data_IF_370942381652
#
_entry.id   IF_370942381652
#
_cell.length_a   1.000
_cell.length_b   1.000
_cell.length_c   1.000
_cell.angle_alpha   90.00
_cell.angle_beta   90.00
_cell.angle_gamma   90.00
#
_symmetry.space_group_name_H-M   'P 1'
#
loop_
_entity.id
_entity.type
_entity.pdbx_description
1 polymer ?
#
# COMPACT_ATOMS: atom_id res chain seq x y z
N UNK A 1 -27.97 4.39 1.17
CA UNK A 1 -26.80 5.19 1.20
C UNK A 1 -25.71 4.38 0.71
N UNK A 2 -25.02 4.81 -0.79
CA UNK A 2 -23.49 3.98 -0.82
C UNK A 2 -23.01 3.99 0.27
N UNK A 3 -21.75 3.45 0.99
CA UNK A 3 -20.74 4.05 1.50
C UNK A 3 -19.79 4.35 0.67
N UNK A 4 -19.98 5.61 0.79
CA UNK A 4 -18.35 6.16 -0.22
C UNK A 4 -17.74 7.22 0.60
N UNK A 5 -17.08 5.81 1.64
CA UNK A 5 -16.33 5.86 2.00
C UNK A 5 -14.93 5.69 0.94
N UNK A 6 -13.48 6.41 0.71
CA UNK A 6 -12.56 6.59 0.26
C UNK A 6 -11.85 5.16 0.59
N UNK A 7 -11.22 3.99 -0.49
CA UNK A 7 -10.76 3.05 -0.28
C UNK A 7 -9.72 3.32 0.83
N UNK A 8 -9.94 2.70 1.77
CA UNK A 8 -8.53 3.05 2.99
C UNK A 8 -7.18 2.21 2.85
N UNK A 9 -6.59 3.59 2.53
CA UNK A 9 -5.16 3.55 1.71
C UNK A 9 -4.10 2.95 3.07
N UNK A 10 -3.68 2.08 2.78
CA UNK A 10 -2.27 1.52 3.40
C UNK A 10 -0.79 2.19 3.24
N UNK A 11 0.16 2.42 4.08
CA UNK A 11 0.81 3.15 4.12
C UNK A 11 1.87 1.42 4.23
N UNK A 12 3.29 2.13 2.98
CA UNK A 12 3.94 0.44 3.02
C UNK A 12 4.05 -0.21 4.19
N UNK A 13 4.50 0.75 5.41
CA UNK A 13 4.73 0.20 6.46
C UNK A 13 3.45 -1.00 7.46
N UNK A 14 2.43 0.24 6.91
CA UNK A 14 1.18 -0.89 7.54
C UNK A 14 1.03 -2.02 6.67
N UNK A 15 0.84 -1.78 5.74
CA UNK A 15 0.81 -3.05 4.50
C UNK A 15 1.84 -4.06 4.97
N UNK A 16 3.06 -4.17 5.42
CA UNK A 16 4.13 -4.76 5.63
C UNK A 16 3.82 -5.70 7.20
N UNK A 17 3.14 -4.88 8.20
CA UNK A 17 2.66 -5.43 9.49
C UNK A 17 1.40 -5.96 8.91
N UNK A 18 0.67 -5.50 8.19
CA UNK A 18 -0.82 -6.46 7.96
C UNK A 18 -0.45 -8.03 7.15
N UNK A 19 0.25 -7.61 6.07
CA UNK A 19 0.76 -9.21 5.52
C UNK A 19 2.03 -9.91 5.80
N UNK A 20 2.53 -9.29 7.30
CA UNK A 20 3.98 -10.08 8.17
C UNK A 20 4.69 -10.24 7.15
N UNK A 21 5.23 -9.26 6.15
CA UNK A 21 6.47 -9.55 5.71
C UNK A 21 7.44 -8.13 5.71
N UNK A 22 8.57 -8.63 4.93
CA UNK A 22 9.66 -7.22 5.89
C UNK A 22 8.84 -6.36 4.38
N UNK A 23 9.15 -5.34 5.39
CA UNK A 23 9.47 -3.32 4.76
C UNK A 23 9.69 -3.66 3.11
N UNK A 24 11.07 -4.14 2.89
CA UNK A 24 11.70 -3.82 1.45
C UNK A 24 11.03 -4.89 0.36
N UNK A 25 10.20 -6.13 1.31
CA UNK A 25 9.63 -7.26 0.22
C UNK A 25 8.12 -6.18 -0.52
N UNK A 26 7.72 -5.30 0.49
CA UNK A 26 6.54 -4.99 0.25
C UNK A 26 6.75 -3.74 -0.87
N UNK A 27 7.92 -2.91 -1.07
CA UNK A 27 8.76 -2.09 -1.47
C UNK A 27 9.08 -2.52 -3.34
N UNK A 28 9.57 -4.09 -3.12
CA UNK A 28 9.88 -5.22 -3.83
C UNK A 28 8.31 -5.16 -4.70
N UNK A 29 7.35 -5.43 -4.23
CA UNK A 29 6.46 -5.74 -5.11
C UNK A 29 5.77 -4.91 -5.52
N UNK A 30 5.53 -3.83 -4.49
CA UNK A 30 5.17 -2.23 -5.25
C UNK A 30 6.48 -2.09 -6.64
N UNK A 31 7.32 -2.13 -6.91
CA UNK A 31 8.12 -2.18 -8.01
C UNK A 31 7.27 -2.96 -9.08
N UNK A 32 7.47 -4.24 -8.75
CA UNK A 32 7.39 -5.06 -10.01
C UNK A 32 5.83 -4.67 -10.35
N UNK A 33 5.13 -3.72 -9.72
CA UNK A 33 3.39 -4.03 -10.06
C UNK A 33 2.70 -5.09 -9.64
N UNK A 34 3.34 -5.80 -8.84
CA UNK A 34 2.35 -6.57 -7.83
C UNK A 34 1.47 -6.42 -6.61
N UNK A 35 1.78 -5.67 -6.20
CA UNK A 35 0.78 -4.73 -5.57
C UNK A 35 0.20 -3.74 -6.02
N UNK A 36 -0.90 -3.28 -6.24
CA UNK A 36 -1.03 -2.04 -6.84
C UNK A 36 -0.79 -0.92 -5.50
N UNK A 37 -0.78 0.67 -6.16
CA UNK A 37 -0.26 1.30 -5.30
C UNK A 37 0.09 2.61 -6.12
N UNK A 38 -0.30 4.10 -5.61
CA UNK A 38 -0.22 5.14 -5.59
C UNK A 38 0.93 5.87 -5.08
N UNK A 39 0.95 6.86 -5.61
CA UNK A 39 2.66 8.02 -5.33
C UNK A 39 1.17 8.99 -4.73
N UNK A 40 1.43 9.59 -3.22
CA UNK A 40 1.07 10.66 -3.30
C UNK A 40 1.41 11.68 -2.08
N UNK A 41 2.17 12.43 -2.75
CA UNK A 41 3.27 14.03 -1.61
C UNK A 41 4.57 12.80 -1.84
N UNK A 42 5.05 12.22 -2.41
CA UNK A 42 6.10 11.58 -2.54
C UNK A 42 6.41 10.40 -1.99
N UNK A 43 5.34 9.67 -1.13
CA UNK A 43 4.94 8.73 -0.61
C UNK A 43 4.46 7.78 -1.33
N UNK A 44 4.30 6.17 -1.04
CA UNK A 44 3.61 4.97 -1.62
C UNK A 44 2.68 4.45 -0.41
N UNK A 45 1.44 4.48 -1.43
CA UNK A 45 0.08 4.13 -0.60
C UNK A 45 -0.65 3.07 -1.29
N UNK A 46 -0.65 1.76 -0.88
CA UNK A 46 -0.99 0.42 -1.31
C UNK A 46 -2.47 0.62 -1.18
#
# INVERSE_FOLDING_TARGET
MADEDPPELMTVKETAEYLRIPLPTVYYLVQRGQLPAIQIGGRWRI
#
